data_IF_227411694287
#
_entry.id   IF_227411694287
#
_cell.length_a   1.000
_cell.length_b   1.000
_cell.length_c   1.000
_cell.angle_alpha   90.00
_cell.angle_beta   90.00
_cell.angle_gamma   90.00
#
_symmetry.space_group_name_H-M   'P 1'
#
loop_
_entity.id
_entity.type
_entity.pdbx_description
1 polymer ?
#
# COMPACT_ATOMS: atom_id res chain seq x y z
N UNK A 1 -27.93 5.46 -3.73
CA UNK A 1 -27.58 5.02 -2.41
C UNK A 1 -28.39 5.86 -1.46
N UNK A 2 -28.80 5.42 -0.32
CA UNK A 2 -29.14 6.49 0.30
C UNK A 2 -27.99 6.82 1.56
N UNK A 3 -28.09 8.11 1.74
CA UNK A 3 -27.02 9.01 2.65
C UNK A 3 -26.16 8.00 3.67
N UNK A 4 -26.76 7.29 4.56
CA UNK A 4 -26.62 6.21 5.53
C UNK A 4 -25.56 5.47 4.82
N UNK A 5 -26.09 4.64 3.53
CA UNK A 5 -25.01 3.78 2.88
C UNK A 5 -23.96 4.43 2.48
N UNK A 6 -23.91 5.29 1.82
CA UNK A 6 -22.77 5.94 1.47
C UNK A 6 -21.93 6.77 2.46
N UNK A 7 -22.46 6.95 3.34
CA UNK A 7 -21.75 7.10 4.70
C UNK A 7 -20.92 5.89 5.51
N UNK A 8 -21.52 5.13 5.09
CA UNK A 8 -20.85 3.52 6.00
C UNK A 8 -19.56 3.19 4.95
N UNK A 9 -20.06 3.46 3.50
CA UNK A 9 -18.66 3.25 2.14
C UNK A 9 -17.56 4.22 2.71
N UNK A 10 -17.55 5.65 3.25
CA UNK A 10 -17.02 6.80 3.24
C UNK A 10 -16.44 5.96 4.11
N UNK A 11 -16.87 5.85 5.42
CA UNK A 11 -15.80 5.57 6.75
C UNK A 11 -14.79 4.08 6.51
N UNK A 12 -15.50 3.25 6.05
CA UNK A 12 -14.64 2.46 5.54
C UNK A 12 -13.75 2.89 4.70
N UNK A 13 -13.57 3.20 3.28
CA UNK A 13 -12.63 3.83 2.74
C UNK A 13 -11.64 4.33 3.61
N UNK A 14 -11.83 5.75 4.01
CA UNK A 14 -11.12 6.14 5.25
C UNK A 14 -9.91 5.76 6.22
N UNK A 15 -10.83 4.52 6.81
CA UNK A 15 -10.05 3.45 7.39
C UNK A 15 -9.22 2.41 7.27
N UNK A 16 -9.03 2.74 5.84
CA UNK A 16 -8.45 1.70 5.21
C UNK A 16 -7.56 2.82 3.79
N UNK A 17 -7.30 4.35 4.21
CA UNK A 17 -6.80 5.20 3.27
C UNK A 17 -7.10 4.72 1.76
N UNK A 18 -8.55 4.52 1.49
CA UNK A 18 -9.00 4.63 0.17
C UNK A 18 -9.70 5.87 -0.30
N UNK A 19 -8.74 6.53 -1.19
CA UNK A 19 -9.65 7.53 -1.79
C UNK A 19 -10.97 6.90 -2.58
N UNK A 20 -11.87 8.12 -2.11
CA UNK A 20 -13.21 7.81 -3.13
C UNK A 20 -13.89 9.45 -3.22
N UNK A 21 -14.77 9.59 -3.81
CA UNK A 21 -15.69 10.94 -3.77
C UNK A 21 -16.96 10.02 -3.56
N UNK A 22 -17.80 11.50 -3.04
CA UNK A 22 -19.47 11.12 -2.67
C UNK A 22 -19.89 12.25 -3.17
N UNK A 23 -20.94 12.04 -3.98
CA UNK A 23 -21.58 13.10 -4.78
C UNK A 23 -22.72 12.75 -4.88
N UNK A 24 -24.04 14.12 -4.33
CA UNK A 24 -24.93 14.06 -4.14
C UNK A 24 -25.85 14.36 -5.70
N UNK A 25 -26.77 13.33 -5.72
CA UNK A 25 -28.09 13.70 -6.77
C UNK A 25 -29.09 13.23 -6.82
N UNK A 26 -29.85 14.90 -6.62
CA UNK A 26 -31.06 14.52 -6.13
C UNK A 26 -31.37 13.85 -4.33
N UNK A 27 -32.26 13.16 -4.05
CA UNK A 27 -31.74 12.06 -3.20
C UNK A 27 -31.64 10.78 -3.15
N UNK A 28 -30.73 10.61 -4.18
CA UNK A 28 -29.39 9.66 -4.30
C UNK A 28 -28.11 10.02 -3.91
N UNK A 29 -27.12 9.19 -3.45
CA UNK A 29 -25.83 9.52 -3.41
C UNK A 29 -24.79 8.83 -4.14
N UNK A 30 -24.49 8.74 -4.97
CA UNK A 30 -23.30 8.28 -5.55
C UNK A 30 -21.69 8.26 -4.94
N UNK A 31 -21.20 7.09 -5.34
CA UNK A 31 -19.83 6.93 -4.58
C UNK A 31 -19.04 6.90 -6.04
N UNK A 32 -17.80 7.64 -5.85
CA UNK A 32 -17.09 7.43 -6.82
C UNK A 32 -15.58 6.88 -6.42
N UNK A 33 -15.37 5.64 -7.17
CA UNK A 33 -14.19 5.12 -7.50
C UNK A 33 -12.85 5.44 -8.06
N UNK A 34 -11.80 5.74 -8.04
CA UNK A 34 -11.12 5.88 -9.04
C UNK A 34 -10.95 7.02 -9.98
N UNK A 35 -11.74 7.77 -9.64
CA UNK A 35 -11.78 9.23 -10.40
C UNK A 35 -12.71 8.61 -12.15
N UNK A 36 -13.13 7.81 -12.01
CA UNK A 36 -14.30 7.37 -13.03
C UNK A 36 -15.26 6.63 -12.69
N UNK A 37 -15.22 5.66 -12.25
CA UNK A 37 -16.24 4.87 -11.60
C UNK A 37 -17.37 5.06 -10.46
N UNK A 38 -18.49 5.77 -10.88
CA UNK A 38 -19.30 6.62 -10.11
C UNK A 38 -20.75 5.43 -9.95
N UNK A 39 -20.67 4.73 -8.56
CA UNK A 39 -21.64 3.49 -7.97
C UNK A 39 -22.87 3.87 -7.45
N UNK A 40 -23.83 3.66 -7.63
CA UNK A 40 -25.06 4.46 -6.96
C UNK A 40 -26.18 3.34 -6.38
N UNK A 41 -25.50 1.82 -6.47
CA UNK A 41 -25.64 0.97 -5.40
C UNK A 41 -24.87 0.21 -4.83
N UNK A 42 -25.38 -0.36 -3.29
CA UNK A 42 -24.81 0.15 -2.24
C UNK A 42 -23.99 -1.32 -1.87
N UNK A 43 -24.34 -2.38 -2.93
CA UNK A 43 -24.38 -3.81 -2.72
C UNK A 43 -22.59 -3.92 -3.53
N UNK A 44 -22.76 -3.09 -4.93
CA UNK A 44 -21.39 -2.48 -6.00
C UNK A 44 -20.40 -1.71 -4.99
N UNK A 45 -20.81 -1.21 -4.26
CA UNK A 45 -20.10 -0.15 -3.67
C UNK A 45 -19.08 -0.91 -2.45
N UNK A 46 -19.88 -1.51 -1.97
CA UNK A 46 -19.19 -3.15 -1.03
C UNK A 46 -18.12 -3.59 -1.45
N UNK A 47 -18.35 -4.36 -2.48
CA UNK A 47 -17.67 -5.30 -3.25
C UNK A 47 -16.54 -4.62 -3.82
N UNK A 48 -16.61 -3.45 -4.38
CA UNK A 48 -15.62 -2.19 -5.34
C UNK A 48 -14.50 -1.97 -3.88
N UNK A 49 -15.29 -1.66 -2.57
CA UNK A 49 -14.03 -1.42 -1.50
C UNK A 49 -13.35 -2.79 -1.61
N UNK A 50 -14.54 -3.77 -0.67
CA UNK A 50 -13.66 -5.00 -0.18
C UNK A 50 -12.41 -5.19 -0.92
N UNK A 51 -12.11 -5.50 -2.26
CA UNK A 51 -11.10 -5.87 -3.33
C UNK A 51 -10.32 -4.50 -3.20
N UNK A 52 -10.89 -3.33 -3.03
CA UNK A 52 -8.98 -2.67 -2.58
C UNK A 52 -8.65 -2.44 -1.45
N UNK A 53 -9.34 -2.86 -0.55
CA UNK A 53 -8.80 -3.11 0.32
C UNK A 53 -7.79 -4.45 0.54
N UNK A 54 -8.43 -5.72 0.07
CA UNK A 54 -7.46 -6.85 -0.14
C UNK A 54 -6.12 -6.21 -1.27
N UNK A 55 -6.28 -5.80 -2.31
CA UNK A 55 -5.52 -5.27 -3.14
C UNK A 55 -4.14 -4.56 -2.72
N UNK A 56 -4.57 -3.45 -1.72
CA UNK A 56 -3.80 -2.80 -1.10
C UNK A 56 -3.07 -3.65 0.36
N UNK A 57 -3.46 -4.28 0.88
CA UNK A 57 -2.93 -5.61 1.62
C UNK A 57 -1.60 -6.22 0.90
N UNK A 58 -2.01 -6.57 -0.56
CA UNK A 58 -1.43 -7.67 -1.25
C UNK A 58 0.24 -6.82 -1.69
N UNK A 59 -0.50 -5.58 -1.81
CA UNK A 59 0.79 -4.73 -2.46
C UNK A 59 1.66 -4.49 -1.31
N UNK A 60 1.24 -3.73 -0.04
CA UNK A 60 1.94 -4.39 0.86
C UNK A 60 3.00 -5.39 1.71
N UNK A 61 2.49 -6.18 1.33
CA UNK A 61 3.07 -7.52 1.20
C UNK A 61 4.07 -7.67 0.38
N UNK A 62 3.79 -7.70 -1.15
CA UNK A 62 4.73 -7.65 -1.95
C UNK A 62 6.10 -6.46 -1.93
N UNK A 63 5.90 -5.26 -1.17
CA UNK A 63 6.70 -4.56 -1.12
C UNK A 63 7.54 -4.85 -0.13
N UNK A 64 7.19 -5.59 1.38
CA UNK A 64 7.57 -6.08 2.79
C UNK A 64 8.77 -7.44 2.09
N UNK A 65 8.30 -8.26 0.88
CA UNK A 65 8.86 -9.64 0.55
C UNK A 65 10.23 -9.20 -0.32
N UNK A 66 9.89 -7.65 -1.08
CA UNK A 66 11.31 -7.33 -2.00
C UNK A 66 12.15 -6.63 -1.18
N UNK A 67 12.15 -5.78 0.35
CA UNK A 67 12.78 -5.75 1.29
C UNK A 67 14.10 -6.57 1.84
N UNK A 68 13.55 -7.76 1.89
CA UNK A 68 14.35 -9.17 2.67
C UNK A 68 15.34 -9.43 1.58
N UNK A 69 16.03 -8.92 0.06
CA UNK A 69 16.67 -8.97 0.06
C UNK A 69 17.61 -8.36 -0.55
N UNK A 70 18.52 -7.72 0.93
CA UNK A 70 19.66 -7.62 0.54
C UNK A 70 20.82 -8.49 0.31
N UNK A 71 21.30 -8.49 -0.28
CA UNK A 71 22.82 -9.31 -0.41
C UNK A 71 23.31 -9.18 0.40
N UNK A 72 23.65 -9.83 1.22
CA UNK A 72 24.63 -10.31 1.98
C UNK A 72 25.91 -10.63 1.29
N UNK A 73 27.15 -10.09 1.21
CA UNK A 73 28.64 -10.29 1.31
C UNK A 73 29.51 -9.39 1.13
N UNK A 74 29.81 -8.64 2.13
CA UNK A 74 31.42 -7.85 1.89
C UNK A 74 31.96 -8.56 2.08
N UNK A 75 32.94 -9.25 1.23
CA UNK A 75 34.16 -9.45 1.59
C UNK A 75 35.05 -9.18 2.53
N UNK A 76 35.41 -9.35 3.98
CA UNK A 76 36.17 -8.97 4.80
C UNK A 76 37.76 -8.77 4.54
N UNK A 77 38.12 -7.41 3.99
CA UNK A 77 39.71 -7.56 3.58
C UNK A 77 40.28 -7.81 5.09
N UNK A 78 40.85 -9.11 4.98
CA UNK A 78 41.45 -9.63 5.76
C UNK A 78 43.14 -9.12 5.71
N UNK A 79 43.13 -8.06 6.38
CA UNK A 79 44.75 -7.54 6.73
C UNK A 79 45.47 -8.14 6.96
N UNK A 80 46.02 -9.25 7.01
CA UNK A 80 47.01 -9.74 8.33
C UNK A 80 48.31 -9.10 8.04
N UNK A 81 48.35 -8.48 9.49
CA UNK A 81 50.10 -8.16 9.77
C UNK A 81 50.68 -9.07 9.66
N UNK A 82 51.89 -9.31 9.42
CA UNK A 82 52.71 -9.94 9.74
C UNK A 82 54.32 -8.94 9.62
N UNK A 83 54.66 -8.72 10.56
CA UNK A 83 55.62 -8.15 10.90
C UNK A 83 57.20 -8.68 9.89
N UNK A 84 57.92 -7.46 9.68
CA UNK A 84 59.31 -7.95 9.89
C UNK A 84 60.57 -6.95 9.26
N UNK A 85 61.22 -6.04 10.55
CA UNK A 85 62.33 -5.72 10.97
C UNK A 85 63.51 -5.47 9.55
N UNK A 86 64.04 -4.19 9.73
CA UNK A 86 65.75 -3.87 9.65
C UNK A 86 66.41 -4.26 8.31
N UNK A 87 66.86 -3.00 7.84
CA UNK A 87 68.38 -2.63 7.78
C UNK A 87 69.28 -2.61 6.49
N UNK A 88 70.01 -1.87 6.46
CA UNK A 88 70.73 -1.75 5.15
C UNK A 88 69.84 -0.58 4.04
N UNK A 89 70.55 0.67 3.33
CA UNK A 89 71.92 1.24 3.69
C UNK A 89 72.31 2.79 4.34
#
# INVERSE_FOLDING_TARGET
MTKKESMAILLACKKHNIFLTVRNDGDDHLVGFLNKLEISNFDQAKLITNGLVIEGRLKKGALLSREKEHPITEPLRHISKSERRNGNS
#
